data_IF_896441455248
#
_entry.id   IF_896441455248
#
_cell.length_a   1.000
_cell.length_b   1.000
_cell.length_c   1.000
_cell.angle_alpha   90.00
_cell.angle_beta   90.00
_cell.angle_gamma   90.00
#
_symmetry.space_group_name_H-M   'P 1'
#
loop_
_entity.id
_entity.type
_entity.pdbx_description
1 polymer ?
#
# COMPACT_ATOMS: atom_id res chain seq x y z
N UNK A 1 -5.28 -0.47 13.03
CA UNK A 1 -4.07 0.98 13.35
C UNK A 1 -4.19 0.89 15.08
N UNK A 2 -3.36 0.94 15.28
CA UNK A 2 -3.14 1.46 16.84
C UNK A 2 -2.42 2.70 16.97
N UNK A 3 -3.86 3.82 16.38
CA UNK A 3 -3.64 4.97 16.71
C UNK A 3 -3.47 5.95 17.95
N UNK A 4 -2.95 4.64 18.82
CA UNK A 4 -2.80 5.48 20.76
C UNK A 4 -1.29 5.06 20.70
N UNK A 5 -0.59 4.54 19.67
CA UNK A 5 1.37 4.58 19.86
C UNK A 5 1.55 6.39 20.14
N UNK A 6 2.13 7.08 21.14
CA UNK A 6 2.40 8.27 21.75
C UNK A 6 3.84 8.39 20.52
N UNK A 7 4.05 9.66 20.39
CA UNK A 7 4.85 9.75 19.23
C UNK A 7 6.58 9.52 19.94
N UNK A 8 6.68 9.68 21.23
CA UNK A 8 7.65 10.21 22.47
C UNK A 8 7.86 9.18 22.82
N UNK A 9 7.87 7.78 22.36
CA UNK A 9 8.32 6.73 23.21
C UNK A 9 9.45 6.45 22.13
N UNK A 10 10.55 5.82 23.24
CA UNK A 10 11.81 5.52 22.86
C UNK A 10 11.64 4.39 21.86
N UNK A 11 12.15 4.48 20.20
CA UNK A 11 11.98 3.57 19.33
C UNK A 11 12.47 2.40 19.79
N UNK A 12 13.62 1.61 20.52
CA UNK A 12 13.63 0.71 20.84
C UNK A 12 12.59 -0.10 21.58
N UNK A 13 11.97 0.65 22.56
CA UNK A 13 10.46 0.16 23.35
C UNK A 13 9.32 -0.16 22.40
N UNK A 14 8.68 0.62 21.49
CA UNK A 14 7.55 0.50 20.41
C UNK A 14 7.54 -1.20 19.91
N UNK A 15 8.93 -1.42 18.58
CA UNK A 15 9.21 -2.75 18.05
C UNK A 15 9.37 -3.42 18.88
N UNK A 16 10.13 -3.71 19.73
CA UNK A 16 10.16 -4.89 21.05
C UNK A 16 8.46 -4.99 21.70
N UNK A 17 7.26 -4.27 21.77
CA UNK A 17 5.86 -4.32 22.26
C UNK A 17 5.49 -4.80 21.30
N UNK A 18 5.40 -4.44 19.97
CA UNK A 18 4.65 -5.09 18.49
C UNK A 18 5.29 -6.67 18.20
N UNK A 19 6.74 -7.01 18.56
CA UNK A 19 7.50 -8.14 18.64
C UNK A 19 6.72 -8.98 19.78
N UNK A 20 6.72 -8.67 20.70
CA UNK A 20 5.52 -9.12 21.92
C UNK A 20 4.52 -9.37 21.73
N UNK A 21 4.19 -8.42 21.46
CA UNK A 21 2.08 -8.40 21.01
C UNK A 21 2.41 -9.79 19.78
N UNK A 22 2.87 -10.13 18.83
CA UNK A 22 3.08 -10.91 17.46
C UNK A 22 2.81 -12.21 18.25
N UNK A 23 4.30 -11.98 19.07
CA UNK A 23 4.50 -13.61 19.69
C UNK A 23 3.26 -14.10 20.81
N UNK A 24 3.12 -12.79 21.64
CA UNK A 24 1.61 -13.41 22.74
C UNK A 24 0.56 -14.04 21.70
N UNK A 25 -0.04 -12.87 20.54
CA UNK A 25 -1.28 -13.80 20.35
C UNK A 25 -0.79 -14.85 19.24
N UNK A 26 -0.01 -15.17 19.02
CA UNK A 26 1.11 -15.89 18.24
C UNK A 26 0.72 -17.48 19.00
N UNK A 27 1.08 -17.64 19.78
CA UNK A 27 1.17 -18.60 21.14
C UNK A 27 -0.29 -18.79 21.29
N UNK A 28 -1.46 -18.11 21.25
CA UNK A 28 -2.56 -17.96 22.22
C UNK A 28 -3.83 -18.86 20.83
N UNK A 29 -2.98 -18.07 19.91
CA UNK A 29 -3.85 -18.87 18.53
C UNK A 29 -3.77 -20.26 18.31
N UNK A 30 -4.98 -21.14 17.94
CA UNK A 30 -4.87 -22.27 17.43
C UNK A 30 -4.36 -22.43 15.93
N UNK A 31 -4.50 -21.26 15.07
CA UNK A 31 -3.90 -20.62 13.92
C UNK A 31 -3.04 -19.80 13.74
N UNK A 32 -2.32 -19.87 12.40
CA UNK A 32 -1.14 -19.21 11.98
C UNK A 32 -2.32 -17.98 11.69
N UNK A 33 -1.67 -17.06 12.96
CA UNK A 33 -2.44 -15.65 12.51
C UNK A 33 -2.06 -14.46 11.26
N UNK A 34 -2.55 -13.63 10.70
CA UNK A 34 -2.17 -12.63 9.85
C UNK A 34 -2.01 -11.30 10.75
N UNK A 35 -0.91 -10.25 10.48
CA UNK A 35 -1.21 -9.31 11.18
C UNK A 35 -0.69 -8.46 10.06
N UNK A 36 -1.48 -7.34 9.82
CA UNK A 36 -1.48 -6.37 9.38
C UNK A 36 -1.31 -5.14 9.38
N UNK A 37 -0.48 -4.00 8.58
CA UNK A 37 -0.02 -2.92 8.86
C UNK A 37 -0.40 -2.30 7.82
N UNK A 38 -0.15 -0.46 7.95
CA UNK A 38 -0.17 -0.02 6.72
C UNK A 38 0.85 1.59 6.66
N UNK A 39 2.24 0.65 6.71
CA UNK A 39 3.48 1.38 6.66
C UNK A 39 3.75 1.62 5.14
N UNK A 40 2.54 2.23 4.55
CA UNK A 40 3.19 2.86 2.82
C UNK A 40 4.54 3.31 2.18
N UNK A 41 4.95 4.28 3.45
CA UNK A 41 6.40 4.73 3.51
C UNK A 41 7.28 4.31 4.77
N UNK A 42 7.29 2.75 4.61
CA UNK A 42 8.14 2.23 5.71
C UNK A 42 7.52 2.46 6.65
N UNK A 43 8.28 1.48 8.22
CA UNK A 43 7.89 1.77 9.54
C UNK A 43 8.47 2.88 10.14
N UNK A 44 9.57 3.72 9.43
CA UNK A 44 10.34 4.95 9.80
C UNK A 44 9.23 6.53 9.76
N UNK A 45 8.32 6.24 8.41
CA UNK A 45 6.59 6.74 8.86
C UNK A 45 6.06 7.01 9.75
N UNK A 46 5.66 5.85 11.14
CA UNK A 46 5.20 5.98 11.79
C UNK A 46 6.45 5.95 13.66
N UNK A 47 7.38 5.03 13.11
CA UNK A 47 8.08 4.77 13.99
C UNK A 47 9.46 5.32 13.87
N UNK A 48 10.26 5.94 14.88
CA UNK A 48 11.16 6.60 14.50
C UNK A 48 12.38 5.36 14.72
N UNK A 49 13.96 5.20 14.26
CA UNK A 49 14.55 4.30 14.45
C UNK A 49 14.56 3.14 12.73
N UNK A 50 13.28 3.00 12.27
CA UNK A 50 13.15 2.68 11.18
C UNK A 50 13.25 3.56 9.76
N UNK A 51 13.53 2.68 8.47
CA UNK A 51 13.38 3.36 7.20
C UNK A 51 12.34 4.38 7.03
N UNK A 52 12.43 5.66 6.59
CA UNK A 52 11.33 5.94 5.78
C UNK A 52 11.71 6.23 4.40
N UNK A 53 11.06 5.74 3.62
CA UNK A 53 10.62 5.91 2.52
C UNK A 53 10.61 7.26 1.26
N UNK A 54 10.33 7.57 0.31
CA UNK A 54 10.50 8.45 -0.07
C UNK A 54 8.55 7.88 -0.41
N UNK A 55 7.71 8.79 -1.60
CA UNK A 55 6.38 8.41 -1.30
C UNK A 55 6.61 7.63 -2.63
N UNK A 56 5.46 6.86 -2.92
CA UNK A 56 5.26 6.19 -4.11
C UNK A 56 5.49 7.43 -5.53
N UNK A 57 4.65 8.44 -5.33
CA UNK A 57 5.06 9.79 -6.36
C UNK A 57 6.60 9.34 -6.69
N UNK A 58 7.46 9.49 -5.69
CA UNK A 58 8.79 9.77 -5.96
C UNK A 58 9.56 8.52 -6.18
N UNK A 59 8.94 7.05 -6.34
CA UNK A 59 9.09 6.28 -6.96
C UNK A 59 8.95 6.53 -8.46
N UNK A 60 7.82 6.62 -8.76
CA UNK A 60 7.37 7.37 -9.80
C UNK A 60 8.15 7.70 -10.60
N UNK A 61 8.56 9.04 -10.04
CA UNK A 61 9.69 9.82 -10.50
C UNK A 61 11.08 9.18 -11.46
N UNK A 62 11.25 8.35 -10.57
CA UNK A 62 12.41 7.74 -10.77
C UNK A 62 11.88 6.83 -11.97
N UNK A 63 11.49 6.64 -12.41
CA UNK A 63 10.83 5.49 -13.56
C UNK A 63 12.07 4.47 -13.56
N UNK A 64 12.61 3.95 -11.99
CA UNK A 64 13.26 3.03 -12.48
C UNK A 64 12.43 1.86 -11.31
N UNK A 65 12.25 0.53 -12.13
CA UNK A 65 11.97 -0.93 -11.91
C UNK A 65 12.58 -1.31 -10.51
N UNK A 66 14.29 -1.01 -10.40
CA UNK A 66 15.13 -1.22 -9.55
C UNK A 66 14.37 -0.34 -8.31
N UNK A 67 14.44 0.82 -8.42
CA UNK A 67 14.01 1.70 -7.44
C UNK A 67 12.74 1.39 -6.65
N UNK A 68 11.54 0.91 -7.57
CA UNK A 68 10.18 0.18 -7.02
C UNK A 68 10.38 -1.30 -6.29
N UNK A 69 11.05 -2.47 -6.88
CA UNK A 69 11.50 -3.29 -5.83
C UNK A 69 12.62 -3.10 -4.49
N UNK A 70 13.72 -2.38 -4.82
CA UNK A 70 14.15 -1.74 -3.23
C UNK A 70 13.23 -1.24 -2.87
N UNK A 71 12.49 -0.52 -2.50
CA UNK A 71 10.96 0.10 -1.69
C UNK A 71 10.49 -1.21 -0.90
N UNK A 72 10.27 -1.78 -1.68
CA UNK A 72 9.07 -2.96 -1.44
C UNK A 72 9.96 -3.96 -0.58
N UNK A 73 11.05 -4.10 -1.01
CA UNK A 73 12.35 -4.82 -0.23
C UNK A 73 12.55 -4.08 0.89
N UNK A 74 12.92 -2.96 0.76
CA UNK A 74 13.06 -2.34 2.35
C UNK A 74 11.90 -2.80 3.16
N UNK A 75 10.99 -1.91 3.04
CA UNK A 75 9.51 -2.04 3.77
C UNK A 75 9.44 -3.42 4.24
N UNK A 76 9.30 -4.61 3.72
CA UNK A 76 9.00 -6.00 3.87
C UNK A 76 10.10 -6.59 4.56
N UNK A 77 11.08 -6.03 4.58
CA UNK A 77 12.36 -6.83 5.53
C UNK A 77 11.73 -6.38 6.68
N UNK A 78 12.07 -5.21 7.18
CA UNK A 78 11.47 -4.23 8.12
C UNK A 78 10.48 -4.16 9.16
N UNK A 79 9.13 -4.84 8.07
CA UNK A 79 8.04 -5.20 8.24
C UNK A 79 7.99 -6.92 9.18
N UNK A 80 8.44 -7.88 8.03
CA UNK A 80 8.50 -9.29 8.53
C UNK A 80 9.65 -9.24 9.68
N UNK A 81 10.69 -8.21 9.83
CA UNK A 81 11.82 -8.37 11.36
C UNK A 81 10.88 -7.99 12.36
N UNK A 82 9.79 -7.15 12.75
CA UNK A 82 8.80 -7.07 14.04
C UNK A 82 7.32 -7.81 14.15
N UNK A 83 7.54 -9.05 12.62
CA UNK A 83 6.37 -10.12 12.97
C UNK A 83 5.14 -9.58 12.50
N UNK A 84 5.38 -7.86 11.42
CA UNK A 84 4.28 -7.97 10.50
C UNK A 84 4.35 -8.79 9.32
N UNK A 85 3.19 -9.63 8.75
CA UNK A 85 2.67 -10.38 7.55
C UNK A 85 2.31 -10.09 6.39
N UNK A 86 1.16 -9.18 6.25
CA UNK A 86 0.62 -8.47 5.47
C UNK A 86 0.55 -7.01 5.53
N UNK A 87 1.19 -6.46 4.62
CA UNK A 87 0.89 -4.85 4.15
C UNK A 87 0.09 -4.10 3.74
N UNK A 88 -0.64 -3.56 3.83
CA UNK A 88 -1.87 -2.72 2.83
C UNK A 88 -1.32 -1.91 1.88
N UNK A 89 -0.14 -2.02 0.72
CA UNK A 89 0.84 -1.64 -0.30
C UNK A 89 0.68 -2.91 -1.29
N UNK A 90 0.78 -2.55 -2.28
CA UNK A 90 0.90 -0.79 -3.13
C UNK A 90 -0.62 -0.16 -3.30
N UNK A 91 -0.07 1.19 -3.21
CA UNK A 91 -1.10 2.02 -4.28
C UNK A 91 -1.48 1.99 -5.50
N UNK A 92 -2.50 1.29 -5.99
CA UNK A 92 -2.80 0.85 -6.97
C UNK A 92 -3.72 1.68 -7.76
N UNK A 93 -4.05 3.08 -7.23
CA UNK A 93 -4.55 4.32 -7.91
C UNK A 93 -3.85 5.18 -8.85
N UNK A 94 -4.64 5.74 -9.43
CA UNK A 94 -4.04 6.52 -10.61
C UNK A 94 -4.12 8.17 -10.06
N UNK A 95 -2.96 9.08 -9.70
CA UNK A 95 -3.25 10.68 -9.74
C UNK A 95 -4.26 11.32 -10.88
N UNK A 96 -4.91 11.00 -11.37
CA UNK A 96 -5.51 11.12 -12.36
C UNK A 96 -6.42 12.86 -12.04
N UNK A 97 -6.50 13.27 -10.54
CA UNK A 97 -6.70 14.91 -10.41
C UNK A 97 -5.90 15.08 -9.32
N UNK A 98 -5.17 15.85 -9.89
CA UNK A 98 -4.08 16.47 -8.42
C UNK A 98 -4.25 17.08 -6.94
N UNK A 99 -5.95 17.58 -7.23
CA UNK A 99 -6.81 18.19 -6.06
C UNK A 99 -7.48 16.92 -5.26
N UNK A 100 -6.74 15.75 -5.71
CA UNK A 100 -7.88 14.64 -5.45
C UNK A 100 -6.40 14.24 -3.55
N UNK A 101 -7.28 14.35 -2.64
CA UNK A 101 -6.63 14.42 -1.12
C UNK A 101 -6.21 13.08 -0.80
N UNK A 102 -6.68 11.94 -1.32
CA UNK A 102 -5.97 10.48 -0.91
C UNK A 102 -5.17 9.91 -1.75
N UNK A 103 -5.02 10.12 -2.90
CA UNK A 103 -4.12 10.15 -4.03
C UNK A 103 -2.80 10.53 -4.01
N UNK A 104 -2.90 11.77 -4.17
CA UNK A 104 -1.66 12.50 -4.33
C UNK A 104 -0.53 12.18 -4.56
N UNK A 105 -0.51 11.93 -3.40
CA UNK A 105 1.64 11.51 -3.26
C UNK A 105 1.78 9.99 -2.94
N UNK A 106 0.82 9.55 -2.85
CA UNK A 106 0.76 7.75 -2.19
C UNK A 106 0.42 7.13 -3.83
N UNK A 107 -0.12 7.74 -5.37
CA UNK A 107 -0.18 7.29 -6.68
C UNK A 107 1.28 7.22 -6.99
N UNK A 108 1.55 6.10 -7.55
CA UNK A 108 2.76 6.10 -8.31
C UNK A 108 3.22 6.78 -9.13
N UNK A 109 1.91 7.09 -10.19
CA UNK A 109 1.81 7.79 -11.74
C UNK A 109 0.34 8.01 -11.70
N UNK A 110 0.28 8.91 -12.26
CA UNK A 110 -1.41 9.62 -13.47
C UNK A 110 -1.15 8.20 -14.75
N UNK A 111 -0.01 7.84 -15.01
CA UNK A 111 0.23 6.80 -15.79
C UNK A 111 0.28 5.75 -15.92
N UNK A 112 -0.94 4.97 -16.21
CA UNK A 112 -1.08 3.78 -16.32
C UNK A 112 0.08 2.73 -16.67
N UNK A 113 0.65 3.11 -17.97
CA UNK A 113 1.83 2.66 -18.35
C UNK A 113 3.00 2.61 -17.39
N UNK A 114 2.98 3.12 -17.09
CA UNK A 114 4.27 3.97 -15.52
C UNK A 114 3.78 2.96 -14.28
N UNK A 115 2.67 3.19 -14.00
CA UNK A 115 2.07 1.95 -13.04
C UNK A 115 1.90 0.11 -13.30
N UNK A 116 1.74 0.21 -14.35
CA UNK A 116 2.35 -1.64 -14.71
C UNK A 116 3.62 -1.59 -14.40
N UNK A 117 4.09 -1.22 -15.14
CA UNK A 117 5.43 -1.57 -15.18
C UNK A 117 6.20 -1.32 -13.49
N UNK A 118 5.78 -0.56 -12.63
CA UNK A 118 6.77 -0.42 -11.71
C UNK A 118 6.54 -1.61 -10.40
N UNK A 119 4.77 -1.00 -10.42
CA UNK A 119 4.18 -1.60 -9.22
C UNK A 119 4.24 -2.91 -8.61
N UNK A 120 3.98 -4.05 -9.55
CA UNK A 120 4.44 -5.61 -9.71
C UNK A 120 6.05 -5.67 -8.95
N UNK A 121 6.95 -4.88 -9.28
CA UNK A 121 8.48 -5.27 -8.72
C UNK A 121 8.33 -5.08 -7.37
N UNK A 122 7.80 -3.69 -6.41
CA UNK A 122 6.96 -3.89 -5.06
C UNK A 122 6.18 -4.96 -4.31
N UNK A 123 5.43 -5.38 -5.15
CA UNK A 123 4.76 -6.93 -4.77
C UNK A 123 5.42 -7.48 -4.70
N UNK A 124 6.47 -7.69 -6.09
CA UNK A 124 7.11 -9.11 -6.24
C UNK A 124 8.04 -9.12 -5.00
N UNK A 125 8.84 -7.85 -4.64
CA UNK A 125 10.10 -7.96 -3.62
C UNK A 125 9.44 -8.11 -2.34
N UNK A 126 7.63 -7.94 -1.92
CA UNK A 126 7.51 -7.69 -0.20
C UNK A 126 7.33 -9.34 -0.33
N UNK A 127 6.47 -9.82 -0.94
CA UNK A 127 6.16 -11.26 -1.32
C UNK A 127 7.23 -12.41 -1.43
N UNK A 128 8.43 -11.62 -1.93
CA UNK A 128 9.49 -13.14 -1.77
C UNK A 128 10.33 -12.78 -0.03
N UNK A 129 9.37 -11.49 0.14
CA UNK A 129 10.28 -11.84 1.96
C UNK A 129 8.91 -11.84 2.66
N UNK A 130 8.24 -12.76 2.36
CA UNK A 130 6.76 -13.33 3.34
C UNK A 130 5.90 -12.25 3.94
N UNK A 131 5.86 -10.98 3.36
CA UNK A 131 4.98 -10.40 3.47
C UNK A 131 3.73 -10.32 1.95
N UNK A 132 2.37 -10.47 2.50
CA UNK A 132 1.63 -10.41 1.49
C UNK A 132 1.36 -9.27 1.10
N UNK A 133 1.44 -8.75 -0.26
CA UNK A 133 0.86 -7.43 -0.52
C UNK A 133 -0.60 -7.01 -1.13
N UNK A 134 -0.91 -5.76 -0.72
CA UNK A 134 -2.60 -5.82 -1.22
C UNK A 134 -2.63 -4.64 -2.03
N UNK A 135 -3.34 -4.35 -3.32
CA UNK A 135 -3.17 -3.83 -4.23
C UNK A 135 -4.59 -2.78 -3.65
N UNK A 136 -4.55 -1.54 -3.99
CA UNK A 136 -5.62 -0.40 -3.28
C UNK A 136 -5.53 0.62 -4.23
N UNK A 137 -7.06 0.67 -4.37
CA UNK A 137 -8.18 0.96 -3.26
C UNK A 137 -8.80 0.12 -4.91
N UNK A 138 -9.63 -0.58 -5.60
CA UNK A 138 -10.68 -1.50 -6.16
C UNK A 138 -11.84 -0.33 -5.96
N UNK A 139 -12.43 -0.39 -6.74
CA UNK A 139 -12.22 0.08 -8.74
C UNK A 139 -11.34 1.50 -9.07
N UNK A 140 -10.73 1.90 -8.28
CA UNK A 140 -9.50 3.06 -8.51
C UNK A 140 -9.70 4.24 -7.53
N UNK A 141 -8.99 4.56 -6.99
CA UNK A 141 -9.47 5.88 -6.76
C UNK A 141 -8.67 7.03 -7.68
N UNK A 142 -8.61 8.22 -6.86
CA UNK A 142 -7.60 9.86 -8.00
C UNK A 142 -8.92 10.41 -8.96
N UNK A 143 -10.36 10.63 -9.39
CA UNK A 143 -10.83 11.28 -10.03
C UNK A 143 -11.92 12.28 -9.63
N UNK A 144 -12.16 12.46 -7.67
CA UNK A 144 -12.49 13.00 -7.62
C UNK A 144 -11.81 14.02 -6.04
N UNK A 145 -12.65 14.98 -5.66
CA UNK A 145 -12.20 15.93 -4.42
C UNK A 145 -12.78 14.89 -2.92
N UNK A 146 -12.65 13.70 -3.15
CA UNK A 146 -13.28 13.60 -1.48
C UNK A 146 -12.43 12.35 -1.06
N UNK A 147 -12.62 13.04 0.47
CA UNK A 147 -12.09 11.96 1.24
C UNK A 147 -12.77 10.22 1.40
N UNK A 148 -12.67 9.25 0.98
CA UNK A 148 -13.32 8.13 1.20
C UNK A 148 -13.72 7.86 2.04
N UNK A 149 -12.22 8.16 3.47
CA UNK A 149 -12.90 7.97 4.88
C UNK A 149 -14.03 8.39 5.52
N UNK A 150 -14.29 9.89 4.70
CA UNK A 150 -15.22 11.01 5.45
C UNK A 150 -16.73 10.79 4.85
N UNK A 151 -16.78 10.41 3.22
CA UNK A 151 -17.44 10.47 2.77
C UNK A 151 -17.92 9.70 1.53
N UNK A 152 -18.53 9.07 0.50
CA UNK A 152 -18.32 7.72 -0.11
C UNK A 152 -18.04 8.56 -1.86
N UNK A 153 -16.22 8.29 -1.99
CA UNK A 153 -15.94 8.86 -3.42
C UNK A 153 -16.61 8.26 -4.29
N UNK A 154 -16.63 9.39 -5.67
CA UNK A 154 -16.95 8.83 -6.65
C UNK A 154 -16.40 8.41 -8.04
N UNK A 155 -16.08 7.59 -8.52
CA UNK A 155 -15.42 7.10 -9.55
C UNK A 155 -15.61 7.83 -10.94
N UNK A 156 -15.33 9.29 -11.29
CA UNK A 156 -15.78 10.22 -12.43
C UNK A 156 -15.29 9.60 -13.70
N UNK A 157 -15.02 8.58 -13.73
CA UNK A 157 -14.54 8.03 -15.31
C UNK A 157 -15.20 6.99 -16.27
N UNK A 158 -15.89 7.09 -16.90
CA UNK A 158 -16.37 6.44 -18.45
C UNK A 158 -15.71 4.44 -18.02
N UNK A 159 -16.83 3.68 -18.23
CA UNK A 159 -16.19 2.75 -18.13
C UNK A 159 -15.45 2.29 -19.33
N UNK A 160 -15.19 2.77 -20.32
CA UNK A 160 -14.40 2.34 -21.51
C UNK A 160 -12.94 2.72 -20.98
N UNK A 161 -12.82 4.12 -20.23
CA UNK A 161 -11.48 4.34 -19.89
C UNK A 161 -11.10 4.00 -19.01
N UNK A 162 -12.23 3.02 -17.83
CA UNK A 162 -11.95 2.92 -16.55
C UNK A 162 -11.27 1.80 -16.76
N UNK A 163 -11.32 0.86 -18.14
CA UNK A 163 -10.79 -0.50 -18.36
C UNK A 163 -9.46 -0.45 -19.31
N UNK A 164 -8.95 0.52 -19.88
CA UNK A 164 -8.03 1.03 -19.90
C UNK A 164 -7.07 1.06 -19.47
N UNK A 165 -7.12 2.09 -18.05
CA UNK A 165 -6.64 2.68 -17.07
C UNK A 165 -6.54 1.79 -16.05
N UNK A 166 -7.37 2.12 -15.16
CA UNK A 166 -7.78 1.21 -13.85
C UNK A 166 -7.76 -0.07 -13.61
N UNK A 167 -8.30 -1.00 -14.58
CA UNK A 167 -8.39 -2.17 -14.46
C UNK A 167 -6.73 -2.75 -15.36
N UNK A 168 -6.18 -2.61 -16.15
CA UNK A 168 -5.37 -2.49 -16.95
C UNK A 168 -4.11 -2.83 -15.63
N UNK A 169 -4.07 -1.37 -14.31
CA UNK A 169 -2.99 -1.89 -13.48
C UNK A 169 -3.52 -3.13 -12.30
N UNK A 170 -4.74 -2.90 -12.09
CA UNK A 170 -5.20 -3.89 -10.97
C UNK A 170 -5.19 -5.32 -11.83
N UNK A 171 -5.46 -5.37 -12.74
CA UNK A 171 -5.07 -6.77 -13.88
C UNK A 171 -3.54 -7.28 -14.20
N UNK A 172 -2.97 -6.19 -13.89
CA UNK A 172 -1.02 -6.27 -14.01
C UNK A 172 -0.72 -7.18 -12.58
N UNK A 173 -1.16 -6.22 -11.27
CA UNK A 173 -1.32 -6.91 -10.42
C UNK A 173 -1.36 -8.55 -9.93
N UNK A 174 -2.48 -8.75 -10.69
CA UNK A 174 -3.51 -9.64 -10.54
C UNK A 174 -2.06 -11.22 -10.97
N UNK A 175 -2.03 -10.89 -12.56
CA UNK A 175 -1.08 -11.27 -13.23
C UNK A 175 0.50 -12.00 -13.02
N UNK A 176 0.67 -10.40 -11.93
CA UNK A 176 1.57 -10.64 -11.22
C UNK A 176 1.67 -11.29 -9.66
N UNK A 177 0.32 -11.87 -9.33
CA UNK A 177 0.73 -12.60 -8.48
C UNK A 177 0.09 -11.60 -7.10
N UNK A 178 -0.33 -10.74 -7.12
CA UNK A 178 -0.52 -10.05 -5.69
C UNK A 178 -1.56 -10.51 -5.13
N UNK A 179 -1.32 -10.77 -3.60
CA UNK A 179 -1.93 -11.69 -2.68
C UNK A 179 -3.26 -10.88 -2.41
N UNK A 180 -3.49 -9.79 -2.13
CA UNK A 180 -4.46 -9.20 -2.07
C UNK A 180 -5.20 -7.83 -2.90
N UNK A 181 -6.85 -7.99 -3.05
CA UNK A 181 -7.10 -6.75 -3.64
C UNK A 181 -8.26 -5.92 -2.11
N UNK A 182 -7.85 -4.36 -2.18
CA UNK A 182 -8.75 -4.02 -0.91
C UNK A 182 -9.73 -3.20 -1.55
N UNK A 183 -10.73 -3.52 -1.74
CA UNK A 183 -11.54 -2.72 -2.35
C UNK A 183 -12.23 -1.18 -1.49
N UNK A 184 -11.99 -0.06 -2.59
CA UNK A 184 -12.55 1.08 -1.69
C UNK A 184 -13.86 1.76 -1.20
N UNK A 185 -14.60 2.47 -0.35
CA UNK A 185 -15.89 3.03 -0.41
C UNK A 185 -15.68 4.35 -1.41
N UNK A 186 -15.93 3.59 -2.61
CA UNK A 186 -15.83 4.11 -3.69
C UNK A 186 -17.25 3.71 -4.55
N UNK A 187 -18.31 5.04 -4.89
CA UNK A 187 -18.93 4.71 -5.97
C UNK A 187 -18.37 4.64 -7.70
N UNK A 188 -18.94 3.57 -8.10
CA UNK A 188 -18.67 4.11 -9.84
C UNK A 188 -20.11 3.48 -10.67
N UNK A 189 -20.43 4.75 -10.87
CA UNK A 189 -21.58 4.87 -11.91
C UNK A 189 -22.04 4.76 -12.87
N UNK A 190 -20.53 4.61 -13.88
CA UNK A 190 -20.55 3.84 -15.27
C UNK A 190 -20.04 2.43 -15.29
N UNK A 191 -20.75 1.74 -14.01
CA UNK A 191 -20.39 0.04 -14.09
C UNK A 191 -22.22 -0.69 -13.97
#
# INVERSE_FOLDING_TARGET
ANWNMKPEAPSDSLWKHYQNNVQQFSKASKYPMLYVEDFEAGIGSEIKGFTRTTSEMGVGATNSEEAAYSMGNIISKEERGIGINWLLHPVADLNNNPGNFLTNVRAISDDENIATRLLPNQVKAMQKNGVAATAKHFPGDGTDFINQHFSTSTLQISYHNWKQKNVKVFQTLIDNGVAVIMAGHITFPAY
#
